data_IF_553867209593
#
_entry.id   IF_553867209593
#
_cell.length_a   1.000
_cell.length_b   1.000
_cell.length_c   1.000
_cell.angle_alpha   90.00
_cell.angle_beta   90.00
_cell.angle_gamma   90.00
#
_symmetry.space_group_name_H-M   'P 1'
#
loop_
_entity.id
_entity.type
_entity.pdbx_description
1 polymer ?
#
# COMPACT_ATOMS: atom_id res chain seq x y z
N UNK A 1 8.61 -9.45 14.94
CA UNK A 1 7.59 -11.05 15.01
C UNK A 1 7.38 -11.43 13.69
N UNK A 2 8.18 -12.52 13.15
CA UNK A 2 7.71 -13.00 11.62
C UNK A 2 6.68 -14.31 11.70
N UNK A 3 5.68 -13.99 10.97
CA UNK A 3 5.24 -15.14 10.85
C UNK A 3 5.60 -16.57 10.42
N UNK A 4 5.34 -17.50 10.49
CA UNK A 4 5.85 -18.95 10.04
C UNK A 4 4.95 -19.06 8.93
N UNK A 5 5.61 -19.44 7.69
CA UNK A 5 5.62 -19.89 6.16
C UNK A 5 3.83 -20.87 6.35
N UNK A 6 3.44 -21.46 7.39
CA UNK A 6 2.14 -22.72 7.39
C UNK A 6 1.12 -21.01 7.35
N UNK A 7 1.23 -20.37 8.77
CA UNK A 7 0.87 -19.65 8.92
C UNK A 7 0.10 -18.40 8.05
N UNK A 8 1.28 -18.15 7.56
CA UNK A 8 1.20 -17.46 5.91
C UNK A 8 -0.28 -17.80 4.98
N UNK A 9 0.23 -19.02 4.60
CA UNK A 9 -0.41 -20.23 4.08
C UNK A 9 -2.13 -19.87 4.43
N UNK A 10 -2.43 -20.44 5.63
CA UNK A 10 -3.58 -20.23 5.98
C UNK A 10 -4.41 -19.24 6.25
N UNK A 11 -3.96 -18.19 6.61
CA UNK A 11 -4.48 -16.78 6.63
C UNK A 11 -4.57 -15.87 5.14
N UNK A 12 -3.73 -16.59 4.11
CA UNK A 12 -3.96 -16.24 2.61
C UNK A 12 -5.66 -15.93 2.23
N UNK A 13 -6.31 -17.36 2.23
CA UNK A 13 -6.63 -18.09 2.39
C UNK A 13 -8.39 -17.22 3.07
N UNK A 14 -8.06 -16.20 4.27
CA UNK A 14 -9.25 -15.32 4.68
C UNK A 14 -9.70 -14.11 3.69
N UNK A 15 -11.14 -13.50 4.07
CA UNK A 15 -11.48 -12.82 3.69
C UNK A 15 -10.52 -11.73 3.84
N UNK A 16 -10.73 -10.62 2.62
CA UNK A 16 -10.21 -9.59 2.56
C UNK A 16 -10.40 -8.59 4.00
N UNK A 17 -11.98 -8.20 4.45
CA UNK A 17 -11.71 -7.52 5.98
C UNK A 17 -11.43 -8.69 7.20
N UNK A 18 -11.55 -9.71 7.30
CA UNK A 18 -11.05 -10.62 8.19
C UNK A 18 -9.67 -10.90 7.84
N UNK A 19 -8.71 -11.22 7.36
CA UNK A 19 -7.34 -10.91 7.23
C UNK A 19 -6.67 -9.70 7.69
N UNK A 20 -7.07 -8.51 7.37
CA UNK A 20 -7.06 -7.32 7.51
C UNK A 20 -7.11 -6.84 9.55
N UNK A 21 -8.57 -7.18 9.88
CA UNK A 21 -8.96 -7.44 10.85
C UNK A 21 -7.64 -8.09 11.94
N UNK A 22 -7.45 -9.60 11.66
CA UNK A 22 -6.97 -10.21 12.22
C UNK A 22 -4.79 -9.73 12.15
N UNK A 23 -4.66 -9.12 11.17
CA UNK A 23 -3.19 -8.65 11.15
C UNK A 23 -2.99 -6.96 12.01
N UNK A 24 -4.13 -5.96 11.81
CA UNK A 24 -3.88 -5.08 12.30
C UNK A 24 -4.34 -5.34 13.73
N UNK A 25 -5.13 -5.98 14.24
CA UNK A 25 -5.74 -6.23 15.83
C UNK A 25 -5.02 -7.30 16.55
N UNK A 26 -4.90 -8.65 15.81
CA UNK A 26 -4.07 -9.59 16.37
C UNK A 26 -2.90 -9.79 16.91
N UNK A 27 -2.57 -9.06 15.09
CA UNK A 27 -0.93 -9.81 15.26
C UNK A 27 0.25 -8.81 15.26
N UNK A 28 -0.06 -7.62 14.93
CA UNK A 28 0.70 -6.56 14.59
C UNK A 28 0.09 -5.30 14.96
N UNK A 29 -0.71 -5.42 15.94
CA UNK A 29 -1.59 -3.92 16.52
C UNK A 29 -0.58 -2.94 16.97
N UNK A 30 -1.24 -2.22 16.44
CA UNK A 30 -0.51 -0.53 16.34
C UNK A 30 0.58 -0.35 15.57
N UNK A 31 1.02 -1.62 15.32
CA UNK A 31 2.36 -1.90 14.41
C UNK A 31 2.59 -1.78 13.20
N UNK A 32 0.99 -1.90 12.39
CA UNK A 32 0.47 -1.59 10.66
C UNK A 32 0.62 -0.48 10.45
N UNK A 33 1.26 -0.16 8.99
CA UNK A 33 1.16 0.98 8.22
C UNK A 33 0.57 0.65 6.37
N UNK A 34 -0.33 1.69 6.28
CA UNK A 34 -0.36 1.72 4.70
C UNK A 34 -0.22 2.20 4.12
N UNK A 35 0.37 2.21 2.64
CA UNK A 35 0.78 2.97 1.74
C UNK A 35 -0.23 2.74 0.51
N UNK A 36 -0.58 3.90 0.21
CA UNK A 36 -2.25 4.17 -0.79
C UNK A 36 -1.25 4.97 -2.03
N UNK A 37 -2.26 4.88 -3.18
CA UNK A 37 -2.05 5.85 -3.80
C UNK A 37 -3.62 6.34 -3.93
N UNK A 38 -3.89 7.80 -5.18
CA UNK A 38 -5.05 8.09 -5.10
C UNK A 38 -5.95 7.67 -6.62
N UNK A 39 -5.82 6.13 -6.42
CA UNK A 39 -6.34 5.27 -7.72
C UNK A 39 -7.63 4.42 -6.67
N UNK A 40 -8.87 3.98 -7.24
CA UNK A 40 -9.77 3.31 -7.04
C UNK A 40 -9.34 2.11 -6.26
N UNK A 41 -8.86 1.02 -6.92
CA UNK A 41 -8.43 -0.27 -5.99
C UNK A 41 -7.52 0.77 -4.78
N UNK A 42 -7.07 1.50 -4.41
CA UNK A 42 -6.21 2.00 -2.98
C UNK A 42 -7.47 2.27 -2.14
N UNK A 43 -8.21 3.26 -2.78
CA UNK A 43 -9.51 3.95 -2.12
C UNK A 43 -10.26 2.37 -1.54
N UNK A 44 -10.74 1.91 -2.10
CA UNK A 44 -11.45 0.41 -1.43
C UNK A 44 -10.44 -0.10 -0.58
N UNK A 45 -9.32 -0.64 -0.69
CA UNK A 45 -8.24 -1.14 0.98
C UNK A 45 -8.69 0.27 1.77
N UNK A 46 -8.21 1.38 1.47
CA UNK A 46 -8.38 2.13 2.73
C UNK A 46 -9.40 2.59 2.99
N UNK A 47 -10.23 2.15 2.84
CA UNK A 47 -12.11 1.73 3.01
C UNK A 47 -11.88 0.78 4.03
N UNK A 48 -11.19 -0.39 3.78
CA UNK A 48 -11.44 -1.52 4.88
C UNK A 48 -10.49 -1.25 5.93
N UNK A 49 -9.19 -0.42 5.75
CA UNK A 49 -8.76 -0.27 6.67
C UNK A 49 -9.13 0.88 7.70
N UNK A 50 -9.60 1.60 7.45
CA UNK A 50 -10.56 3.13 8.00
C UNK A 50 -11.99 2.32 8.69
N UNK A 51 -12.49 1.05 8.09
CA UNK A 51 -13.55 0.41 8.54
C UNK A 51 -13.02 -0.07 10.19
N UNK A 52 -11.34 -0.49 10.21
CA UNK A 52 -11.21 -1.52 11.10
C UNK A 52 -10.50 -0.37 12.39
N UNK A 53 -9.65 0.16 11.92
CA UNK A 53 -9.37 1.57 12.37
C UNK A 53 -8.78 2.75 12.14
N UNK A 54 -9.17 3.94 12.39
CA UNK A 54 -9.32 5.40 11.46
C UNK A 54 -7.68 5.80 12.13
N UNK A 55 -7.14 5.20 12.95
CA UNK A 55 -5.97 6.09 13.46
C UNK A 55 -4.71 5.08 12.97
N UNK A 56 -5.14 4.29 12.23
CA UNK A 56 -3.84 3.65 11.78
C UNK A 56 -3.01 4.77 10.27
N UNK A 57 -1.62 4.05 10.56
CA UNK A 57 -1.05 5.55 9.82
C UNK A 57 -1.09 5.00 8.14
N UNK A 58 -1.66 6.33 7.54
CA UNK A 58 -1.28 5.93 6.13
C UNK A 58 -0.58 6.43 5.08
N UNK A 59 0.15 6.94 4.43
CA UNK A 59 1.51 6.74 3.47
C UNK A 59 0.64 6.99 2.00
N UNK A 60 0.91 8.21 2.17
CA UNK A 60 0.42 8.31 -0.05
C UNK A 60 1.13 8.73 -0.25
N UNK A 61 1.91 7.58 -1.12
CA UNK A 61 2.81 7.96 -2.65
C UNK A 61 2.43 8.81 -3.41
N UNK A 62 3.01 9.72 -3.81
CA UNK A 62 2.63 10.72 -5.16
C UNK A 62 3.46 11.45 -5.50
N UNK A 63 3.61 11.37 -6.89
CA UNK A 63 4.79 12.55 -7.64
C UNK A 63 5.23 13.94 -7.16
N UNK A 64 6.16 14.10 -7.23
CA UNK A 64 6.48 15.52 -7.10
C UNK A 64 5.92 16.89 -7.23
N UNK A 65 4.75 16.95 -8.48
CA UNK A 65 4.15 17.41 -8.90
C UNK A 65 2.67 17.01 -9.26
N UNK A 66 1.94 17.18 -8.08
CA UNK A 66 0.59 16.93 -8.33
C UNK A 66 -0.06 17.88 -8.93
N UNK A 67 -1.40 18.25 -9.42
CA UNK A 67 -2.36 18.91 -9.78
C UNK A 67 -2.78 19.70 -8.34
N UNK A 68 -3.04 20.45 -8.27
CA UNK A 68 -4.28 21.11 -7.06
C UNK A 68 -5.52 20.53 -7.29
N UNK A 69 -5.98 20.07 -8.07
CA UNK A 69 -7.09 19.14 -7.71
C UNK A 69 -6.65 17.50 -7.22
N UNK A 70 -5.77 16.86 -7.57
CA UNK A 70 -5.31 15.86 -7.03
C UNK A 70 -5.01 16.23 -5.56
N UNK A 71 -4.98 17.19 -5.07
CA UNK A 71 -4.82 16.97 -3.42
C UNK A 71 -5.76 17.48 -3.11
N UNK A 72 -6.86 18.26 -3.92
CA UNK A 72 -8.47 18.11 -3.37
C UNK A 72 -8.92 17.23 -2.91
N UNK A 73 -8.78 16.05 -3.81
CA UNK A 73 -9.52 14.90 -4.06
C UNK A 73 -8.71 14.26 -3.20
N UNK A 74 -7.70 14.08 -2.60
CA UNK A 74 -6.74 12.92 -1.46
C UNK A 74 -7.48 13.88 -0.11
N UNK A 75 -7.64 15.09 -0.26
CA UNK A 75 -8.43 15.55 1.17
C UNK A 75 -9.91 14.99 1.66
N UNK A 76 -10.33 15.04 0.02
CA UNK A 76 -12.29 14.79 0.19
C UNK A 76 -11.94 13.14 0.85
N UNK A 77 -11.15 12.43 0.03
CA UNK A 77 -10.86 11.07 0.56
C UNK A 77 -10.12 11.13 2.07
N UNK A 78 -9.94 11.04 2.22
CA UNK A 78 -9.07 11.58 3.97
C UNK A 78 -10.16 12.14 4.91
N UNK A 79 -11.40 12.82 4.71
CA UNK A 79 -12.08 13.43 5.35
C UNK A 79 -13.31 12.15 5.02
N UNK A 80 -13.85 11.78 4.24
CA UNK A 80 -14.69 11.02 3.92
C UNK A 80 -14.85 9.52 4.53
N UNK A 81 -13.46 8.85 4.48
CA UNK A 81 -12.73 8.03 5.17
C UNK A 81 -13.01 8.35 6.83
N UNK A 82 -12.43 9.45 7.10
CA UNK A 82 -12.20 10.54 8.17
C UNK A 82 -11.29 9.61 9.29
N UNK A 83 -9.62 9.37 8.07
CA UNK A 83 -8.42 9.26 8.43
C UNK A 83 -7.74 10.14 9.29
N UNK A 84 -7.24 9.77 10.29
CA UNK A 84 -6.57 10.69 11.34
C UNK A 84 -4.86 10.91 11.41
N UNK A 85 -4.59 10.24 10.48
CA UNK A 85 -2.93 10.14 10.66
C UNK A 85 -2.48 9.35 9.02
N UNK A 86 -2.43 10.38 8.70
CA UNK A 86 -2.08 10.50 6.87
C UNK A 86 -0.72 11.45 6.67
N UNK A 87 -0.07 11.12 6.14
CA UNK A 87 1.21 11.78 5.78
C UNK A 87 1.33 11.35 4.28
N UNK A 88 1.71 12.21 3.60
CA UNK A 88 1.88 12.51 2.24
C UNK A 88 3.54 12.39 2.10
N UNK A 89 4.31 11.45 1.13
CA UNK A 89 5.28 11.63 0.82
C UNK A 89 5.48 11.73 -0.69
N UNK A 90 6.01 12.57 -1.48
CA UNK A 90 6.55 12.79 -2.67
C UNK A 90 7.69 11.58 -2.94
N UNK A 91 7.26 11.05 -4.02
CA UNK A 91 8.39 10.53 -4.75
C UNK A 91 9.63 11.50 -5.26
N UNK A 92 10.53 11.68 -4.41
CA UNK A 92 12.06 12.21 -5.14
C UNK A 92 12.28 10.90 -5.90
N UNK A 93 13.85 11.88 -6.92
CA UNK A 93 14.56 11.38 -7.70
C UNK A 93 15.42 10.60 -6.42
N UNK A 94 15.06 9.21 -5.69
CA UNK A 94 16.26 8.12 -5.16
C UNK A 94 16.73 7.38 -6.27
N UNK A 95 18.06 7.80 -5.90
CA UNK A 95 19.40 7.66 -6.50
C UNK A 95 18.96 5.71 -6.59
N UNK A 96 19.69 5.50 -7.87
CA UNK A 96 19.70 3.74 -7.89
C UNK A 96 20.71 3.31 -6.76
N UNK A 97 20.31 3.40 -5.54
CA UNK A 97 21.00 2.61 -5.15
C UNK A 97 20.70 0.71 -4.98
N UNK A 98 21.60 0.27 -5.56
CA UNK A 98 21.76 -1.41 -5.67
C UNK A 98 21.42 -1.83 -4.23
N UNK A 99 20.57 -2.44 -3.63
CA UNK A 99 20.36 -3.52 -3.02
C UNK A 99 19.00 -4.19 -3.21
N UNK A 100 19.23 -5.21 -3.36
CA UNK A 100 18.13 -6.43 -3.89
C UNK A 100 16.80 -6.87 -2.45
N UNK A 101 17.04 -5.52 -1.25
CA UNK A 101 16.23 -6.11 -0.28
C UNK A 101 15.47 -4.84 -0.04
N UNK A 102 15.29 -3.50 -0.59
CA UNK A 102 14.57 -2.55 0.46
C UNK A 102 12.70 -3.08 -0.16
N UNK A 103 12.49 -2.35 0.82
CA UNK A 103 10.96 -2.04 0.88
C UNK A 103 10.59 -1.40 -0.20
N UNK A 104 10.03 -1.18 -0.96
CA UNK A 104 9.45 -0.25 -1.76
C UNK A 104 8.54 -0.36 -2.96
N UNK A 105 7.66 1.19 -2.90
CA UNK A 105 6.73 1.00 -3.97
C UNK A 105 7.11 1.50 -5.65
N UNK A 106 6.22 0.84 -6.62
CA UNK A 106 6.93 1.45 -7.76
C UNK A 106 5.69 1.44 -8.13
N UNK A 107 5.94 3.25 -8.96
CA UNK A 107 4.76 3.79 -9.51
C UNK A 107 5.14 4.10 -10.94
N UNK A 108 4.13 4.06 -11.88
CA UNK A 108 4.66 4.24 -13.14
C UNK A 108 4.20 6.17 -12.93
N UNK A 109 5.39 6.86 -13.86
CA UNK A 109 4.95 8.17 -14.02
C UNK A 109 5.12 8.55 -15.09
N UNK A 110 4.36 9.75 -16.02
CA UNK A 110 4.99 9.55 -16.81
C UNK A 110 6.57 10.71 -17.44
N UNK A 111 6.81 10.23 -18.22
CA UNK A 111 7.94 10.47 -18.78
C UNK A 111 8.22 12.11 -18.96
N UNK A 112 8.72 12.95 -18.36
CA UNK A 112 9.23 14.40 -18.42
C UNK A 112 9.42 15.08 -19.95
N UNK A 113 9.57 14.55 -20.88
CA UNK A 113 9.72 14.61 -22.72
C UNK A 113 9.58 13.30 -23.48
N UNK A 114 9.11 12.73 -23.18
CA UNK A 114 8.32 11.70 -24.08
C UNK A 114 7.18 11.11 -23.79
N UNK A 115 6.50 10.07 -24.87
CA UNK A 115 5.06 9.20 -24.72
C UNK A 115 5.41 8.01 -23.78
N UNK A 116 6.55 8.12 -23.49
CA UNK A 116 7.27 6.99 -22.08
C UNK A 116 6.37 6.88 -20.97
N UNK A 117 6.36 6.14 -20.08
CA UNK A 117 6.33 5.68 -18.58
C UNK A 117 7.74 5.37 -18.34
N UNK A 118 8.21 6.46 -16.86
CA UNK A 118 9.38 5.70 -16.24
C UNK A 118 8.86 5.00 -14.82
N UNK A 119 9.61 4.59 -14.23
CA UNK A 119 9.05 3.49 -13.22
C UNK A 119 9.84 4.70 -11.76
N UNK A 120 9.38 5.52 -11.32
CA UNK A 120 9.55 6.16 -10.00
C UNK A 120 9.50 4.93 -9.02
N UNK A 121 10.54 4.84 -7.96
CA UNK A 121 10.30 3.96 -7.04
C UNK A 121 10.53 4.73 -5.52
N UNK A 122 9.68 4.38 -5.20
CA UNK A 122 9.51 5.24 -3.71
C UNK A 122 10.08 4.38 -2.41
N UNK A 123 11.55 4.89 -2.54
CA UNK A 123 11.87 3.95 -0.88
C UNK A 123 10.93 4.37 0.54
N UNK A 124 10.72 3.55 0.45
CA UNK A 124 10.33 3.36 2.29
C UNK A 124 10.49 3.00 3.21
N UNK A 125 11.38 2.40 3.05
CA UNK A 125 12.97 1.89 4.23
C UNK A 125 12.61 2.84 5.76
N UNK A 126 13.07 3.77 5.79
CA UNK A 126 12.80 5.12 6.37
C UNK A 126 11.74 5.21 7.35
N UNK A 127 10.55 5.24 6.41
CA UNK A 127 9.01 5.34 7.04
C UNK A 127 8.41 4.37 7.62
N UNK A 128 9.02 3.18 7.10
CA UNK A 128 8.74 1.62 7.69
C UNK A 128 9.55 1.08 8.77
N UNK A 129 10.68 1.76 9.10
CA UNK A 129 11.45 1.02 10.42
C UNK A 129 10.59 0.81 11.59
N UNK A 130 9.93 1.83 12.28
CA UNK A 130 9.05 1.27 13.18
C UNK A 130 7.91 1.09 12.92
N UNK A 131 7.53 0.22 11.93
CA UNK A 131 6.13 -0.60 11.77
C UNK A 131 7.07 -2.04 11.90
N UNK A 132 5.78 -3.18 11.72
CA UNK A 132 6.51 -4.50 11.35
C UNK A 132 5.39 -4.84 10.23
N UNK A 133 4.62 -4.74 10.14
CA UNK A 133 3.46 -4.79 8.71
C UNK A 133 3.19 -3.92 7.97
N UNK A 134 3.47 -4.20 6.74
CA UNK A 134 2.90 -2.95 5.74
C UNK A 134 2.25 -3.54 4.82
N UNK A 135 0.74 -2.84 4.50
CA UNK A 135 -0.02 -2.98 3.52
C UNK A 135 0.07 -2.12 2.83
N UNK A 136 0.42 -2.84 1.62
CA UNK A 136 0.55 -2.36 0.57
C UNK A 136 -0.56 -2.08 -0.64
N UNK A 137 -1.06 -0.76 -1.03
CA UNK A 137 -2.13 -0.15 -1.60
C UNK A 137 -1.96 0.05 -3.18
N UNK A 138 -0.68 0.21 -3.63
CA UNK A 138 -0.43 0.70 -4.21
C UNK A 138 -0.14 -0.15 -5.79
N UNK A 139 -1.25 -0.25 -6.54
CA UNK A 139 -1.48 -0.58 -7.67
C UNK A 139 -1.10 0.06 -9.13
N UNK A 140 0.45 0.32 -9.46
CA UNK A 140 0.56 1.38 -10.39
C UNK A 140 1.49 0.27 -11.50
N UNK A 141 2.10 -0.67 -10.88
CA UNK A 141 2.98 -1.07 -11.65
C UNK A 141 2.31 -3.45 -12.09
N UNK A 142 2.71 -3.39 -12.97
CA UNK A 142 2.84 -5.07 -12.78
C UNK A 142 3.40 -5.43 -11.80
N UNK A 143 2.87 -6.52 -11.02
CA UNK A 143 3.19 -7.24 -9.72
C UNK A 143 4.63 -7.86 -9.94
N UNK A 144 6.00 -7.88 -9.13
CA UNK A 144 7.01 -8.43 -9.13
C UNK A 144 6.73 -9.76 -9.05
N UNK A 145 7.05 -10.57 -10.01
CA UNK A 145 7.08 -12.01 -10.00
C UNK A 145 7.52 -12.62 -8.81
N UNK A 146 8.29 -12.07 -7.76
CA UNK A 146 8.33 -12.59 -6.49
C UNK A 146 7.69 -12.16 -5.53
N UNK A 147 6.80 -11.89 -5.90
CA UNK A 147 5.77 -11.87 -4.67
C UNK A 147 4.30 -12.80 -4.54
N UNK A 148 4.87 -13.75 -4.26
CA UNK A 148 3.32 -15.34 -4.75
C UNK A 148 2.75 -15.39 -3.45
N UNK A 149 1.95 -14.32 -2.56
CA UNK A 149 1.17 -14.80 -1.48
C UNK A 149 0.41 -13.51 -1.75
N UNK A 150 -0.65 -13.49 -0.86
CA UNK A 150 -1.06 -12.47 -0.49
C UNK A 150 -0.99 -11.41 1.02
N UNK A 151 0.50 -12.27 1.49
CA UNK A 151 0.98 -12.10 2.61
C UNK A 151 2.45 -12.53 2.54
N UNK A 152 3.36 -11.73 2.26
CA UNK A 152 4.60 -12.09 1.75
C UNK A 152 5.96 -11.61 2.94
N UNK A 153 7.00 -12.37 2.92
CA UNK A 153 7.79 -11.74 4.09
C UNK A 153 8.98 -10.67 3.35
N UNK A 154 9.43 -9.42 3.52
CA UNK A 154 9.85 -8.92 2.75
C UNK A 154 10.87 -7.88 3.72
N UNK A 155 12.43 -8.66 3.99
CA UNK A 155 12.92 -8.79 4.60
C UNK A 155 12.75 -8.66 6.12
N UNK A 156 12.71 -8.11 6.85
CA UNK A 156 12.43 -7.92 8.62
C UNK A 156 10.92 -7.60 8.93
N UNK A 157 10.22 -7.39 7.39
CA UNK A 157 8.80 -6.59 8.19
C UNK A 157 7.94 -7.78 7.14
N UNK A 158 6.48 -7.92 7.21
CA UNK A 158 5.82 -8.60 6.54
C UNK A 158 4.83 -7.28 5.80
N UNK A 159 5.02 -8.47 4.58
CA UNK A 159 4.23 -7.41 3.13
C UNK A 159 2.54 -7.45 3.12
N UNK A 160 1.89 -7.44 2.78
CA UNK A 160 0.42 -7.39 2.48
C UNK A 160 -0.25 -6.98 1.61
N UNK A 161 -0.50 -7.50 0.60
CA UNK A 161 -1.15 -7.42 -0.98
C UNK A 161 -2.60 -8.44 -1.02
N UNK A 162 -3.46 -7.18 -0.53
CA UNK A 162 -5.18 -7.81 -0.30
C UNK A 162 -5.51 -8.07 -1.36
N UNK A 163 -5.62 -6.97 -2.52
CA UNK A 163 -6.50 -7.28 -3.98
C UNK A 163 -5.84 -8.54 -4.80
N UNK A 164 -5.01 -9.06 -4.45
CA UNK A 164 -4.08 -10.36 -5.12
C UNK A 164 -5.00 -10.49 -6.20
N UNK A 165 -6.48 -11.61 -5.77
CA UNK A 165 -6.69 -12.53 -6.50
C UNK A 165 -7.78 -11.83 -7.02
N UNK A 166 -8.18 -10.24 -6.82
CA UNK A 166 -9.93 -9.81 -7.23
C UNK A 166 -9.14 -9.28 -8.70
N UNK A 167 -10.07 -9.44 -9.66
CA UNK A 167 -10.21 -8.83 -11.24
C UNK A 167 -10.64 -7.35 -10.67
N UNK A 168 -10.16 -6.60 -11.67
CA UNK A 168 -11.01 -5.13 -12.05
C UNK A 168 -12.11 -4.87 -11.60
N UNK A 169 -12.73 -5.97 -12.21
CA UNK A 169 -14.59 -5.63 -12.56
C UNK A 169 -14.83 -6.18 -10.48
N UNK A 170 -13.88 -6.96 -9.77
CA UNK A 170 -14.70 -6.77 -8.54
C UNK A 170 -14.37 -5.52 -7.60
N UNK A 171 -13.78 -5.03 -8.14
CA UNK A 171 -12.92 -4.17 -7.37
C UNK A 171 -14.22 -2.93 -7.61
N UNK A 172 -14.93 -2.79 -8.79
CA UNK A 172 -15.58 -1.68 -9.31
C UNK A 172 -17.25 -2.12 -8.79
N UNK A 173 -17.12 -3.06 -8.01
CA UNK A 173 -18.79 -3.70 -7.26
C UNK A 173 -18.96 -3.43 -6.23
N UNK A 174 -17.07 -2.96 -5.41
CA UNK A 174 -17.07 -2.74 -3.87
C UNK A 174 -17.38 -0.95 -3.88
N UNK A 175 -17.11 -0.29 -4.58
CA UNK A 175 -17.60 1.41 -5.22
C UNK A 175 -19.09 1.67 -5.97
N UNK A 176 -19.85 0.44 -5.87
CA UNK A 176 -21.34 1.15 -6.40
C UNK A 176 -21.78 0.20 -4.82
#
# INVERSE_FOLDING_TARGET
MLLSAETLSDISYLPAPKLLRYLMCDVFAGKTVVTASLRAPSIVVLKMVADIDRSTPVFFCQRGHIYKESQKYREQIVDLLGLTNVTVTAGGAASSGSCGFFQHEQMWVGAPAGNGRIRETVHLSEILAPYDCWISAVYHAPRPENITHRVDTCGDKTRVDILRHRSAASIRRFML
#
